data_IF_180221539608
#
_entry.id   IF_180221539608
#
_cell.length_a   1.000
_cell.length_b   1.000
_cell.length_c   1.000
_cell.angle_alpha   90.00
_cell.angle_beta   90.00
_cell.angle_gamma   90.00
#
_symmetry.space_group_name_H-M   'P 1'
#
loop_
_entity.id
_entity.type
_entity.pdbx_description
1 polymer ?
#
# COMPACT_ATOMS: atom_id res chain seq x y z
N UNK A 1 29.46 8.74 18.79
CA UNK A 1 28.40 8.42 17.72
C UNK A 1 26.96 7.76 18.23
N UNK A 2 25.90 8.46 18.32
CA UNK A 2 25.04 7.73 18.87
C UNK A 2 24.28 7.13 17.42
N UNK A 3 24.30 5.86 17.75
CA UNK A 3 24.05 4.78 16.60
C UNK A 3 22.25 5.14 16.16
N UNK A 4 22.19 5.64 15.34
CA UNK A 4 20.82 6.21 14.44
C UNK A 4 19.89 5.00 14.79
N UNK A 5 19.34 4.96 15.99
CA UNK A 5 17.95 3.82 16.13
C UNK A 5 17.44 3.70 14.77
N UNK A 6 17.41 2.63 14.07
CA UNK A 6 17.31 2.13 13.12
C UNK A 6 15.71 1.14 13.27
N UNK A 7 14.65 1.00 13.33
CA UNK A 7 13.73 0.39 12.91
C UNK A 7 13.66 -0.80 12.45
N UNK A 8 14.52 -1.90 12.58
CA UNK A 8 15.14 -3.13 11.51
C UNK A 8 13.61 -4.41 11.99
N UNK A 9 12.59 -3.75 11.27
CA UNK A 9 11.56 -5.07 11.76
C UNK A 9 12.20 -6.28 10.93
N UNK A 10 11.98 -7.35 11.33
CA UNK A 10 11.73 -8.46 10.39
C UNK A 10 10.31 -8.87 9.73
N UNK A 11 10.84 -9.06 8.77
CA UNK A 11 9.11 -9.57 7.87
C UNK A 11 9.05 -10.34 7.24
N UNK A 12 7.59 -10.61 7.65
CA UNK A 12 7.44 -12.29 7.79
C UNK A 12 6.04 -11.63 6.79
N UNK A 13 5.51 -12.78 5.73
CA UNK A 13 4.73 -12.91 4.77
C UNK A 13 4.25 -14.63 5.55
N UNK A 14 3.00 -14.46 4.68
CA UNK A 14 2.20 -16.17 5.05
C UNK A 14 3.13 -17.14 4.05
N UNK A 15 3.01 -18.05 4.50
CA UNK A 15 3.46 -19.13 3.99
C UNK A 15 3.21 -19.30 2.08
N UNK A 16 1.71 -19.05 2.41
CA UNK A 16 1.03 -19.55 0.69
C UNK A 16 0.64 -18.44 0.87
N UNK A 17 0.59 -17.52 -0.87
CA UNK A 17 0.13 -16.42 -0.97
C UNK A 17 -1.40 -16.18 -1.28
N UNK A 18 -1.72 -15.40 -1.04
CA UNK A 18 -3.33 -14.92 -0.97
C UNK A 18 -4.00 -15.24 -2.32
N UNK A 19 -3.39 -15.09 -3.73
CA UNK A 19 -3.57 -14.96 -5.19
C UNK A 19 -2.32 -15.92 -5.22
N UNK A 20 -2.34 -16.94 -6.50
CA UNK A 20 -1.37 -17.53 -7.07
C UNK A 20 -1.24 -17.28 -8.66
N UNK A 21 -0.46 -17.21 -8.81
CA UNK A 21 0.06 -16.91 -10.57
C UNK A 21 -1.16 -15.84 -11.07
N UNK A 22 -1.22 -14.38 -10.37
CA UNK A 22 -1.62 -13.20 -11.20
C UNK A 22 -0.98 -12.46 -11.92
N UNK A 23 -1.50 -12.14 -12.95
CA UNK A 23 -0.58 -11.38 -14.10
C UNK A 23 -0.54 -9.74 -13.77
N UNK A 24 0.24 -9.05 -14.19
CA UNK A 24 0.35 -7.41 -14.35
C UNK A 24 -1.01 -6.68 -14.72
N UNK A 25 -1.73 -7.28 -15.37
CA UNK A 25 -2.81 -6.69 -15.49
C UNK A 25 -3.73 -6.87 -14.70
N UNK A 26 -3.93 -8.38 -14.33
CA UNK A 26 -5.36 -8.57 -12.74
C UNK A 26 -5.01 -7.61 -11.94
N UNK A 27 -3.23 -7.59 -11.50
CA UNK A 27 -3.05 -6.36 -10.90
C UNK A 27 -3.47 -5.73 -10.80
N UNK A 28 -3.14 -5.16 -11.96
CA UNK A 28 -3.70 -3.40 -12.18
C UNK A 28 -5.08 -2.77 -12.15
N UNK A 29 -5.86 -4.31 -12.80
CA UNK A 29 -7.35 -4.23 -12.55
C UNK A 29 -7.68 -4.59 -11.32
N UNK A 30 -7.10 -5.46 -10.36
CA UNK A 30 -7.62 -5.22 -9.15
C UNK A 30 -7.56 -4.68 -7.65
N UNK A 31 -6.37 -4.49 -7.93
CA UNK A 31 -5.51 -3.42 -6.97
C UNK A 31 -5.36 -2.33 -6.86
N UNK A 32 -5.94 -1.62 -8.63
CA UNK A 32 -5.84 -0.39 -8.71
C UNK A 32 -4.47 0.15 -8.93
N UNK A 33 -3.36 -0.54 -9.21
CA UNK A 33 -1.83 -0.96 -9.60
C UNK A 33 -1.61 -0.38 -11.05
N UNK A 34 -1.66 0.92 -11.19
CA UNK A 34 -2.03 1.71 -12.94
C UNK A 34 -0.47 1.48 -13.08
N UNK A 35 0.50 1.72 -12.18
CA UNK A 35 1.48 2.32 -12.41
C UNK A 35 2.45 0.93 -12.28
N UNK A 36 1.84 -0.43 -11.58
CA UNK A 36 2.69 -1.64 -12.05
C UNK A 36 3.95 -2.22 -12.27
N UNK A 37 3.28 -2.45 -13.91
CA UNK A 37 4.53 -2.31 -14.73
C UNK A 37 5.35 -1.50 -15.45
N UNK A 38 5.38 0.02 -15.38
CA UNK A 38 6.52 0.84 -15.52
C UNK A 38 7.41 0.91 -13.70
N UNK A 39 6.88 0.53 -13.21
CA UNK A 39 7.81 0.71 -11.84
C UNK A 39 8.44 -0.71 -11.43
N UNK A 40 8.10 -1.91 -11.69
CA UNK A 40 8.80 -3.02 -11.80
C UNK A 40 9.74 -3.01 -12.67
N UNK A 41 9.71 -2.46 -13.70
CA UNK A 41 10.49 -2.08 -15.00
C UNK A 41 11.98 -1.35 -14.58
N UNK A 42 11.33 -0.58 -14.06
CA UNK A 42 12.54 0.51 -13.74
C UNK A 42 13.35 -0.09 -12.31
N UNK A 43 12.46 -0.90 -11.23
CA UNK A 43 12.82 -1.83 -10.55
C UNK A 43 14.17 -2.75 -10.83
N UNK A 44 13.89 -3.38 -11.75
CA UNK A 44 14.62 -4.01 -12.60
C UNK A 44 16.06 -4.06 -13.68
N UNK A 45 15.37 -3.02 -14.06
CA UNK A 45 16.94 -2.37 -14.73
C UNK A 45 17.44 -1.61 -14.04
N UNK A 46 17.62 -1.01 -12.31
CA UNK A 46 18.28 -0.54 -11.72
C UNK A 46 19.11 -2.00 -10.78
N UNK A 47 18.45 -3.33 -10.85
CA UNK A 47 18.82 -3.99 -10.05
C UNK A 47 19.71 -5.28 -11.33
N UNK A 48 19.26 -5.06 -12.11
CA UNK A 48 19.70 -5.79 -13.41
C UNK A 48 19.91 -4.59 -15.05
N UNK A 49 21.34 -3.94 -15.16
CA UNK A 49 20.78 -2.82 -16.54
C UNK A 49 21.29 -3.87 -17.82
N UNK A 50 21.47 -5.01 -17.86
CA UNK A 50 21.17 -5.81 -18.33
C UNK A 50 20.05 -6.20 -19.30
N UNK A 51 19.02 -6.11 -17.84
CA UNK A 51 17.15 -6.68 -18.62
C UNK A 51 17.03 -5.53 -20.01
N UNK A 52 17.15 -5.94 -21.26
CA UNK A 52 16.59 -4.65 -21.97
C UNK A 52 15.35 -5.13 -22.34
N UNK A 53 14.54 -6.42 -22.28
CA UNK A 53 13.86 -7.26 -22.96
C UNK A 53 12.57 -6.91 -21.49
N UNK A 54 12.01 -5.83 -21.08
CA UNK A 54 10.52 -6.10 -19.71
C UNK A 54 10.01 -6.43 -20.67
N UNK A 55 9.59 -6.58 -21.58
CA UNK A 55 8.08 -6.57 -22.21
C UNK A 55 7.19 -8.12 -21.64
N UNK A 56 8.26 -8.87 -21.85
CA UNK A 56 8.05 -10.33 -21.48
C UNK A 56 7.24 -10.20 -19.78
N UNK A 57 7.58 -9.20 -18.64
CA UNK A 57 6.39 -8.80 -17.33
C UNK A 57 5.25 -9.25 -17.73
N UNK A 58 4.55 -8.29 -18.87
CA UNK A 58 3.41 -8.66 -19.24
C UNK A 58 2.64 -10.66 -19.26
N UNK A 59 3.79 -10.96 -19.59
CA UNK A 59 3.07 -12.85 -19.49
C UNK A 59 3.58 -13.58 -18.03
N UNK A 60 4.40 -13.00 -17.42
CA UNK A 60 4.75 -13.55 -16.07
C UNK A 60 3.74 -13.41 -15.19
N UNK A 61 3.66 -14.37 -14.32
CA UNK A 61 2.56 -14.71 -13.28
C UNK A 61 3.23 -14.33 -11.57
N UNK A 62 2.85 -13.45 -10.92
CA UNK A 62 3.05 -13.21 -9.53
C UNK A 62 2.38 -13.56 -8.35
N UNK A 63 2.68 -14.06 -7.54
CA UNK A 63 2.16 -14.29 -6.57
C UNK A 63 2.31 -13.21 -5.65
N UNK A 64 0.92 -12.84 -5.06
CA UNK A 64 0.52 -12.12 -4.24
C UNK A 64 0.10 -11.88 -2.75
N UNK A 65 0.20 -11.41 -1.44
CA UNK A 65 -0.23 -11.45 -0.34
C UNK A 65 -0.86 -10.35 0.07
N UNK A 66 -2.07 -10.29 0.83
CA UNK A 66 -2.69 -9.00 1.17
C UNK A 66 -2.45 -8.42 2.77
N UNK A 67 -1.32 -9.35 2.86
CA UNK A 67 -0.93 -9.40 4.18
C UNK A 67 0.50 -9.67 4.41
N UNK A 68 1.60 -8.25 5.08
CA UNK A 68 2.88 -9.09 5.78
C UNK A 68 2.69 -8.20 7.90
N UNK A 69 3.85 -8.97 7.86
CA UNK A 69 3.75 -8.65 9.49
C UNK A 69 5.26 -8.27 9.71
N UNK A 70 5.35 -7.00 10.61
CA UNK A 70 6.27 -6.56 10.96
C UNK A 70 6.92 -6.27 12.10
N UNK A 71 8.17 -7.55 12.39
CA UNK A 71 8.07 -8.03 13.47
C UNK A 71 9.43 -7.01 14.70
N UNK A 72 8.48 -6.24 15.51
CA UNK A 72 9.71 -5.20 16.33
C UNK A 72 10.08 -5.57 17.52
N UNK A 73 11.72 -5.94 17.26
CA UNK A 73 12.11 -6.11 18.84
C UNK A 73 11.65 -4.53 19.60
N UNK A 74 11.76 -4.67 21.33
CA UNK A 74 11.59 -3.83 21.78
C UNK A 74 12.67 -2.64 21.15
N UNK A 75 11.98 -1.18 21.70
CA UNK A 75 12.51 0.14 21.15
C UNK A 75 13.82 -0.07 21.90
N UNK A 76 15.36 0.33 21.47
CA UNK A 76 16.13 0.72 23.09
C UNK A 76 15.69 1.98 23.91
N UNK A 77 14.90 2.71 23.45
CA UNK A 77 14.55 3.91 24.41
C UNK A 77 13.77 3.70 24.94
N UNK A 78 12.60 2.64 25.14
CA UNK A 78 11.47 2.18 26.24
C UNK A 78 11.37 0.78 26.06
N UNK A 79 13.03 -0.34 26.52
CA UNK A 79 12.83 -1.49 26.72
C UNK A 79 11.67 -2.35 27.43
N UNK A 80 10.77 -1.31 28.28
CA UNK A 80 9.76 -1.97 29.14
C UNK A 80 8.56 -2.21 28.01
N UNK A 81 8.57 -1.64 27.03
CA UNK A 81 7.12 -1.62 25.83
C UNK A 81 7.14 -3.43 25.29
N UNK A 82 8.61 -4.02 25.50
CA UNK A 82 8.56 -5.36 24.63
C UNK A 82 8.29 -5.15 23.22
N UNK A 83 8.49 -6.29 22.36
CA UNK A 83 8.32 -6.38 21.08
C UNK A 83 6.94 -6.18 20.92
N UNK A 84 7.21 -5.91 19.36
CA UNK A 84 5.57 -5.19 18.55
C UNK A 84 5.41 -5.81 17.45
N UNK A 85 4.12 -6.35 17.10
CA UNK A 85 4.18 -6.68 15.78
C UNK A 85 3.18 -5.83 15.02
N UNK A 86 3.39 -4.86 13.67
CA UNK A 86 2.68 -4.13 13.02
C UNK A 86 2.51 -4.98 11.52
N UNK A 87 0.89 -4.53 10.93
CA UNK A 87 0.49 -5.15 10.04
C UNK A 87 0.12 -4.69 9.18
N UNK A 88 1.05 -4.76 7.79
CA UNK A 88 0.72 -3.92 6.34
C UNK A 88 -0.25 -4.77 5.46
N UNK A 89 -1.79 -4.09 5.26
CA UNK A 89 -2.43 -4.69 4.29
C UNK A 89 -2.37 -3.93 3.17
N UNK A 90 -3.03 -4.74 2.11
CA UNK A 90 -2.60 -4.57 0.20
C UNK A 90 -4.10 -4.90 -0.06
N UNK A 91 -5.06 -5.30 1.09
CA UNK A 91 -6.19 -5.66 0.48
C UNK A 91 -6.98 -5.36 -0.66
N UNK A 92 -7.35 -5.49 -1.86
CA UNK A 92 -8.36 -5.52 -3.13
C UNK A 92 -9.63 -5.15 -2.77
N UNK A 93 -10.92 -4.46 -3.16
CA UNK A 93 -12.28 -4.78 -3.28
C UNK A 93 -12.20 -5.94 -3.50
N UNK A 94 -13.17 -6.88 -2.72
CA UNK A 94 -13.76 -8.29 -3.53
C UNK A 94 -15.54 -8.08 -3.40
N UNK A 95 -15.33 -8.37 -4.51
CA UNK A 95 -17.11 -8.62 -5.35
C UNK A 95 -17.94 -10.04 -5.07
N UNK A 96 -18.62 -10.28 -4.93
CA UNK A 96 -19.43 -11.57 -4.65
C UNK A 96 -21.09 -11.67 -5.15
N UNK A 97 -21.38 -12.02 -6.52
CA UNK A 97 -22.56 -11.58 -7.30
C UNK A 97 -22.86 -10.14 -7.30
N UNK A 98 -21.60 -9.45 -7.88
CA UNK A 98 -22.04 -8.05 -7.85
C UNK A 98 -22.41 -7.34 -6.53
N UNK A 99 -22.45 -7.47 -5.79
CA UNK A 99 -22.31 -6.75 -3.96
C UNK A 99 -20.94 -6.76 -3.66
N UNK A 100 -20.35 -5.81 -2.91
CA UNK A 100 -19.32 -5.19 -2.33
C UNK A 100 -19.24 -6.27 -1.18
N UNK A 101 -18.66 -7.31 -0.73
CA UNK A 101 -18.52 -7.91 0.56
C UNK A 101 -16.92 -7.59 1.00
N UNK A 102 -16.15 -7.05 0.49
CA UNK A 102 -15.06 -6.52 1.33
C UNK A 102 -14.43 -4.93 0.48
N UNK A 103 -14.45 -4.06 1.10
CA UNK A 103 -13.70 -2.68 1.00
C UNK A 103 -12.22 -3.06 0.59
N UNK A 104 -12.13 -1.97 -0.67
CA UNK A 104 -10.37 -2.00 -0.40
C UNK A 104 -9.68 -1.53 1.00
N UNK A 105 -8.49 -1.96 1.37
CA UNK A 105 -7.54 -1.64 2.28
C UNK A 105 -6.42 -1.68 1.92
N UNK A 106 -5.69 -0.61 1.95
CA UNK A 106 -4.17 -0.19 1.63
C UNK A 106 -3.69 0.39 2.67
N UNK A 107 -2.58 -0.14 3.15
CA UNK A 107 -2.23 0.87 4.73
C UNK A 107 -1.24 1.51 4.20
N UNK A 108 -1.03 2.47 4.66
CA UNK A 108 0.33 3.50 4.58
C UNK A 108 1.36 2.97 5.63
N UNK A 109 2.84 3.17 5.13
CA UNK A 109 4.20 2.81 5.73
C UNK A 109 5.30 3.41 5.64
N UNK A 110 6.21 3.84 6.16
CA UNK A 110 7.45 4.08 6.60
C UNK A 110 8.48 3.61 6.05
N UNK A 111 8.79 3.92 4.43
CA UNK A 111 9.71 3.69 3.52
C UNK A 111 11.32 4.37 3.46
N UNK A 112 12.27 3.17 3.91
CA UNK A 112 12.96 3.65 4.24
C UNK A 112 13.96 4.20 2.55
N UNK A 113 13.98 5.29 2.68
CA UNK A 113 14.45 6.07 1.26
C UNK A 113 15.79 7.02 1.50
N UNK A 114 16.15 7.55 2.03
CA UNK A 114 17.62 8.29 2.53
C UNK A 114 18.55 8.22 3.66
N UNK A 115 19.22 6.90 3.48
CA UNK A 115 19.97 6.19 4.60
C UNK A 115 21.41 7.17 5.26
N UNK A 116 21.42 8.45 4.76
CA UNK A 116 22.39 9.73 4.76
C UNK A 116 21.65 10.31 6.20
N UNK A 117 20.08 10.64 5.96
CA UNK A 117 19.13 11.60 6.65
C UNK A 117 18.84 11.21 7.84
N UNK A 118 18.85 11.80 8.99
CA UNK A 118 18.07 11.37 10.83
C UNK A 118 17.05 11.42 10.57
N UNK A 119 15.84 10.74 11.71
CA UNK A 119 14.98 11.37 12.16
C UNK A 119 14.04 11.04 11.48
N UNK A 120 13.03 11.61 11.28
CA UNK A 120 11.86 11.60 9.88
C UNK A 120 11.76 11.40 8.51
N UNK A 121 12.84 12.10 8.40
CA UNK A 121 13.41 12.71 7.27
C UNK A 121 14.21 11.55 6.16
N UNK A 122 14.44 10.12 6.78
CA UNK A 122 15.15 9.49 6.23
C UNK A 122 13.99 8.20 5.52
N UNK A 123 12.63 8.71 5.58
CA UNK A 123 11.70 8.02 5.48
C UNK A 123 10.82 8.75 4.22
N UNK A 124 10.54 8.07 3.32
CA UNK A 124 8.96 8.44 2.29
C UNK A 124 8.19 7.64 3.06
N UNK A 125 6.84 8.23 2.68
CA UNK A 125 5.75 7.68 3.36
C UNK A 125 5.09 6.67 1.71
N UNK A 126 4.55 4.98 1.70
CA UNK A 126 4.02 4.96 0.95
C UNK A 126 2.80 4.10 1.31
N UNK A 127 2.01 4.62 0.25
CA UNK A 127 0.63 3.50 0.55
C UNK A 127 0.77 2.24 -0.35
N UNK A 128 0.74 0.89 0.53
CA UNK A 128 1.08 -0.49 -0.16
C UNK A 128 0.10 -0.75 -0.65
N UNK A 129 -0.29 -1.03 -2.04
CA UNK A 129 -1.24 -1.65 -2.79
C UNK A 129 -1.12 -2.69 -3.32
N UNK A 130 0.31 -3.25 -3.50
CA UNK A 130 0.77 -5.02 -3.88
C UNK A 130 1.75 -5.28 -2.64
N UNK A 131 1.50 -6.75 -2.35
CA UNK A 131 3.03 -7.18 -2.04
C UNK A 131 3.04 -8.60 -2.71
N UNK A 132 3.80 -8.70 -3.18
CA UNK A 132 3.88 -10.02 -4.21
C UNK A 132 5.77 -10.34 -4.48
N UNK A 133 5.61 -11.35 -5.13
CA UNK A 133 7.02 -11.79 -5.32
C UNK A 133 7.41 -12.10 -6.78
N UNK A 134 8.55 -11.80 -7.28
CA UNK A 134 8.83 -12.06 -8.28
C UNK A 134 8.92 -13.80 -9.18
N UNK A 135 8.30 -14.03 -10.47
CA UNK A 135 8.30 -15.48 -11.00
C UNK A 135 9.73 -15.82 -10.68
N UNK A 136 9.68 -17.04 -10.08
CA UNK A 136 11.40 -18.03 -10.26
C UNK A 136 12.50 -18.20 -11.15
N UNK A 137 11.66 -17.45 -12.38
CA UNK A 137 13.17 -17.49 -13.37
C UNK A 137 13.67 -16.15 -13.11
N UNK A 138 13.28 -14.65 -12.15
CA UNK A 138 13.76 -13.73 -12.01
C UNK A 138 13.94 -13.56 -10.27
N UNK A 139 13.66 -14.55 -9.86
CA UNK A 139 14.74 -14.80 -8.26
C UNK A 139 16.02 -14.61 -7.67
N UNK A 140 16.65 -14.35 -8.72
CA UNK A 140 18.13 -14.17 -8.88
C UNK A 140 18.34 -13.03 -8.53
N UNK A 141 17.80 -11.44 -8.80
CA UNK A 141 17.50 -9.99 -8.88
C UNK A 141 17.16 -9.98 -7.95
N UNK A 142 16.11 -10.14 -7.09
CA UNK A 142 15.40 -10.25 -5.64
C UNK A 142 14.97 -11.17 -4.89
N UNK A 143 16.07 -11.50 -4.04
CA UNK A 143 14.78 -12.87 -2.87
C UNK A 143 13.89 -11.98 -2.51
N UNK A 144 12.71 -12.77 -1.80
CA UNK A 144 11.99 -12.33 -1.41
C UNK A 144 10.94 -11.03 -1.50
N UNK A 145 10.10 -11.08 -0.97
CA UNK A 145 8.62 -10.18 -1.18
C UNK A 145 9.23 -8.47 -1.54
N UNK A 146 8.19 -7.98 -2.73
CA UNK A 146 8.13 -6.87 -2.70
C UNK A 146 7.38 -6.63 -2.49
N UNK A 147 6.85 -4.73 -2.43
CA UNK A 147 6.02 -4.03 -2.18
C UNK A 147 5.87 -3.24 -3.95
N UNK A 148 4.73 -2.96 -3.95
CA UNK A 148 4.23 -1.85 -5.11
C UNK A 148 3.71 -1.08 -3.89
N UNK A 149 4.47 0.56 -4.26
CA UNK A 149 3.15 1.64 -3.64
C UNK A 149 3.25 2.71 -4.29
N UNK A 150 2.47 3.24 -3.83
CA UNK A 150 1.72 4.50 -4.17
C UNK A 150 2.59 5.85 -3.02
N UNK A 151 3.87 6.23 -3.76
CA UNK A 151 4.70 7.73 -3.17
C UNK A 151 4.05 8.79 -2.53
N UNK A 152 3.95 9.34 -1.80
CA UNK A 152 3.80 10.56 -1.16
C UNK A 152 5.27 11.74 -1.15
N UNK A 153 5.39 12.68 -1.64
CA UNK A 153 6.32 13.96 -1.12
C UNK A 153 6.76 14.16 0.07
N UNK A 154 8.51 14.77 0.03
CA UNK A 154 8.89 14.65 1.45
C UNK A 154 7.93 15.49 2.32
N UNK A 155 8.28 15.23 3.70
CA UNK A 155 7.71 15.75 4.98
C UNK A 155 7.56 17.80 4.33
N UNK A 156 6.60 18.34 5.21
CA UNK A 156 7.09 19.86 5.34
C UNK A 156 7.88 20.28 6.09
N UNK A 157 8.63 21.39 5.81
CA UNK A 157 9.92 21.60 6.06
C UNK A 157 9.43 21.76 7.71
N UNK A 158 8.48 22.58 8.70
CA UNK A 158 7.86 22.74 9.33
C UNK A 158 6.85 21.74 9.92
N UNK A 159 6.40 21.37 10.65
CA UNK A 159 4.83 21.16 11.29
C UNK A 159 3.93 22.38 10.81
N UNK A 160 2.68 21.56 10.82
CA UNK A 160 1.15 22.38 10.81
C UNK A 160 1.18 23.37 11.70
N UNK A 161 0.90 24.49 11.87
CA UNK A 161 0.09 25.19 13.21
C UNK A 161 -1.37 24.95 12.83
N UNK A 162 -2.41 24.70 13.98
CA UNK A 162 -2.04 24.66 15.10
C UNK A 162 -2.20 23.14 15.41
N UNK A 163 -1.73 22.26 14.80
CA UNK A 163 -1.74 20.90 15.31
C UNK A 163 -0.38 20.32 15.50
N UNK A 164 0.56 21.22 14.83
CA UNK A 164 1.87 20.46 15.69
C UNK A 164 2.54 19.38 14.38
N UNK A 165 1.60 18.94 13.10
CA UNK A 165 1.83 17.59 12.82
C UNK A 165 2.31 18.60 11.61
N UNK A 166 3.25 16.81 11.39
CA UNK A 166 3.53 17.17 9.71
C UNK A 166 2.77 16.81 8.50
N UNK A 167 3.03 17.56 7.36
CA UNK A 167 1.98 17.48 6.44
C UNK A 167 3.09 16.83 5.13
N UNK A 168 2.28 15.90 4.81
CA UNK A 168 2.60 15.40 3.28
C UNK A 168 1.94 15.48 1.96
N UNK A 169 1.90 15.36 0.96
CA UNK A 169 1.30 15.49 -0.31
C UNK A 169 0.98 14.03 -1.27
N UNK A 170 0.54 13.63 -2.08
CA UNK A 170 0.82 12.69 -3.00
C UNK A 170 1.50 13.15 -3.98
N UNK A 171 2.95 12.41 -4.10
CA UNK A 171 3.95 12.64 -5.35
C UNK A 171 3.42 12.21 -6.97
N UNK A 172 3.46 13.56 -7.58
CA UNK A 172 3.38 13.29 -9.28
C UNK A 172 3.88 13.83 -9.98
N UNK A 173 4.19 12.76 -11.18
CA UNK A 173 4.86 13.64 -11.94
C UNK A 173 4.57 14.47 -12.73
N UNK A 174 5.58 15.25 -13.45
CA UNK A 174 5.24 16.59 -14.31
C UNK A 174 3.98 15.75 -15.08
N UNK A 175 3.67 15.28 -15.85
CA UNK A 175 2.30 14.32 -16.37
C UNK A 175 1.55 14.49 -16.04
N UNK A 176 1.54 14.86 -14.37
CA UNK A 176 0.10 14.56 -13.40
C UNK A 176 0.05 13.33 -13.59
N UNK A 177 0.52 12.06 -13.27
CA UNK A 177 0.44 10.90 -13.13
C UNK A 177 1.61 10.61 -11.33
N UNK A 178 0.17 9.99 -10.62
CA UNK A 178 1.04 9.61 -9.12
C UNK A 178 2.30 8.77 -9.88
N UNK A 179 3.29 9.03 -8.66
CA UNK A 179 3.90 8.27 -8.65
C UNK A 179 3.93 7.43 -7.70
N UNK A 180 4.56 6.00 -8.23
CA UNK A 180 4.31 4.38 -8.02
C UNK A 180 5.50 4.02 -7.57
N UNK A 181 6.18 3.24 -7.01
CA UNK A 181 7.68 2.36 -6.64
C UNK A 181 7.53 1.10 -6.76
N UNK A 182 8.58 0.63 -6.98
CA UNK A 182 8.49 -0.94 -6.63
C UNK A 182 9.72 -1.27 -5.87
N UNK A 183 9.73 -1.97 -4.44
CA UNK A 183 11.00 -2.04 -3.66
C UNK A 183 10.76 -3.28 -2.87
N UNK A 184 12.00 -3.75 -2.07
CA UNK A 184 12.23 -4.69 -1.41
C UNK A 184 10.94 -4.49 -0.24
N UNK A 185 10.60 -5.36 0.53
CA UNK A 185 9.50 -5.50 1.47
C UNK A 185 10.59 -5.04 2.71
N UNK A 186 11.75 -5.17 2.61
CA UNK A 186 12.72 -5.33 3.85
C UNK A 186 12.70 -3.48 3.79
N UNK A 187 12.42 -2.65 3.18
CA UNK A 187 12.60 -0.96 3.37
C UNK A 187 11.37 -0.49 3.57
N UNK A 188 9.96 -1.29 3.95
CA UNK A 188 9.21 -1.13 4.85
C UNK A 188 9.30 -1.22 6.55
N UNK A 189 9.37 0.29 7.16
CA UNK A 189 9.98 0.05 8.47
C UNK A 189 8.85 0.06 9.69
N UNK A 190 7.66 0.79 9.64
CA UNK A 190 6.97 0.69 10.14
C UNK A 190 5.54 1.47 9.61
N UNK A 191 3.91 0.89 9.73
CA UNK A 191 2.93 1.05 9.58
C UNK A 191 2.83 2.72 10.48
N UNK A 192 1.80 3.57 9.27
CA UNK A 192 1.93 4.71 10.06
C UNK A 192 0.12 5.22 9.38
N UNK A 193 0.09 6.18 9.58
CA UNK A 193 -1.65 6.54 9.17
C UNK A 193 -1.66 8.21 8.68
N UNK A 194 -2.37 8.54 8.28
CA UNK A 194 -2.43 9.88 7.56
C UNK A 194 -3.56 10.53 6.93
N UNK A 195 -4.01 11.56 8.03
CA UNK A 195 -5.44 12.07 7.87
C UNK A 195 -5.54 13.54 7.03
N UNK A 196 -6.73 13.45 6.04
CA UNK A 196 -6.69 14.41 5.10
C UNK A 196 -6.93 15.71 5.95
N UNK A 197 -6.34 16.26 4.76
CA UNK A 197 -6.36 18.11 5.48
C UNK A 197 -7.78 18.66 5.07
N UNK A 198 -8.72 19.09 5.54
CA UNK A 198 -10.30 18.89 4.95
C UNK A 198 -10.12 20.82 4.74
N UNK A 199 -9.29 21.51 4.99
CA UNK A 199 -9.12 22.81 4.79
C UNK A 199 -8.95 23.55 3.47
N UNK A 200 -8.21 22.18 2.69
CA UNK A 200 -7.32 22.23 1.21
C UNK A 200 -8.49 21.83 0.09
N UNK A 201 -9.61 21.37 0.56
CA UNK A 201 -10.69 21.01 -0.26
C UNK A 201 -12.03 22.03 -0.47
N UNK A 202 -12.34 22.48 -1.82
CA UNK A 202 -13.76 22.85 -2.05
C UNK A 202 -14.80 21.88 -1.43
N UNK A 203 -15.13 22.59 -0.46
CA UNK A 203 -16.76 21.25 0.04
C UNK A 203 -17.51 20.93 -0.29
N UNK A 204 -17.64 20.99 -1.70
CA UNK A 204 -18.83 20.20 -2.91
C UNK A 204 -18.46 18.94 -3.23
N UNK A 205 -17.36 18.19 -2.95
CA UNK A 205 -17.16 16.67 -2.79
C UNK A 205 -17.71 15.85 -1.91
N UNK A 206 -18.66 15.11 -2.11
CA UNK A 206 -19.65 14.37 -1.27
C UNK A 206 -18.18 13.08 -0.97
N UNK A 207 -17.77 12.48 0.32
CA UNK A 207 -17.16 11.69 0.29
C UNK A 207 -18.10 10.29 0.79
N UNK A 208 -18.06 9.53 -0.36
CA UNK A 208 -18.76 8.18 -1.01
C UNK A 208 -18.04 7.01 0.06
N UNK A 209 -18.67 6.10 0.42
CA UNK A 209 -18.43 4.80 1.12
C UNK A 209 -16.89 4.05 0.41
N UNK A 210 -16.79 4.09 -1.03
CA UNK A 210 -15.98 3.65 -1.70
C UNK A 210 -14.80 5.24 -2.14
N UNK A 211 -14.85 6.03 -1.74
CA UNK A 211 -14.39 6.56 -1.94
C UNK A 211 -12.81 6.69 -1.83
N UNK A 212 -11.66 6.69 -2.99
CA UNK A 212 -10.23 6.74 -2.28
C UNK A 212 -10.25 7.98 -1.90
N UNK A 213 -9.89 7.70 -0.62
CA UNK A 213 -9.63 8.95 0.60
C UNK A 213 -7.77 9.81 -0.04
N UNK A 214 -6.86 8.95 -0.28
CA UNK A 214 -6.00 9.11 -0.43
C UNK A 214 -5.53 10.02 -2.37
N UNK A 215 -6.82 9.28 -3.29
CA UNK A 215 -7.04 10.02 -4.40
C UNK A 215 -7.85 11.47 -4.28
N UNK A 216 -8.52 11.49 -3.62
CA UNK A 216 -9.31 12.90 -3.21
C UNK A 216 -8.85 13.92 -2.37
N UNK A 217 -7.47 13.59 -1.65
CA UNK A 217 -6.89 15.01 -0.85
C UNK A 217 -5.87 14.98 -1.28
N UNK A 218 -5.58 16.92 -1.93
CA UNK A 218 -4.21 17.00 -2.32
C UNK A 218 -2.67 16.97 -1.17
N UNK A 219 -3.52 17.19 0.36
CA UNK A 219 -2.96 17.36 1.47
C UNK A 219 -3.09 16.21 2.73
N UNK A 220 -2.08 15.77 3.25
CA UNK A 220 -2.32 15.03 4.65
C UNK A 220 -1.26 15.40 5.66
N UNK A 221 -2.19 15.18 7.02
CA UNK A 221 -1.17 15.44 7.85
C UNK A 221 -1.10 13.75 8.40
N UNK A 222 0.60 13.84 8.71
CA UNK A 222 1.19 12.32 9.52
C UNK A 222 0.71 12.23 10.79
N UNK A 223 -0.28 11.24 11.21
CA UNK A 223 -0.72 10.88 12.66
C UNK A 223 0.15 10.37 13.48
N UNK A 224 0.96 10.80 14.66
CA UNK A 224 1.89 10.56 14.84
C UNK A 224 1.13 9.43 16.13
N UNK A 225 0.17 9.88 16.56
CA UNK A 225 -0.56 9.27 17.48
C UNK A 225 -1.45 8.19 16.90
N UNK A 226 -0.96 7.09 15.80
CA UNK A 226 -1.95 6.32 15.43
C UNK A 226 -1.29 5.07 15.97
N UNK A 227 -0.22 5.23 16.40
CA UNK A 227 0.54 3.73 16.50
C UNK A 227 1.36 4.84 18.22
N UNK A 228 0.96 3.93 19.36
CA UNK A 228 1.81 4.43 20.47
C UNK A 228 3.61 4.21 20.33
N UNK A 229 4.42 3.21 19.47
CA UNK A 229 5.59 3.18 19.18
C UNK A 229 6.29 4.28 18.34
N UNK A 230 5.25 4.30 17.50
CA UNK A 230 5.60 5.59 16.24
C UNK A 230 5.42 6.82 16.90
N UNK A 231 4.58 7.36 18.02
CA UNK A 231 4.65 8.51 18.53
C UNK A 231 6.10 8.17 19.57
N UNK A 232 6.44 6.83 20.32
CA UNK A 232 7.54 7.55 21.04
C UNK A 232 8.95 7.18 20.34
N UNK A 233 9.16 6.75 19.14
CA UNK A 233 10.12 6.60 17.92
C UNK A 233 10.04 8.34 17.85
N UNK A 234 8.98 8.63 17.23
CA UNK A 234 8.88 9.72 17.13
C UNK A 234 9.54 10.89 18.04
N UNK A 235 9.08 10.81 19.17
CA UNK A 235 9.75 11.57 20.92
C UNK A 235 10.99 11.60 20.81
N UNK A 236 11.71 10.43 21.05
CA UNK A 236 13.02 9.88 21.14
C UNK A 236 13.92 10.87 20.33
N UNK A 237 13.57 10.72 18.86
CA UNK A 237 14.28 11.38 17.64
C UNK A 237 14.34 13.27 17.85
N UNK A 238 13.29 13.60 18.21
CA UNK A 238 12.73 14.55 18.98
C UNK A 238 13.72 15.37 19.83
N UNK A 239 13.81 15.03 20.95
CA UNK A 239 14.86 14.73 22.44
C UNK A 239 16.13 14.34 21.41
N UNK A 240 16.56 14.04 21.25
CA UNK A 240 17.99 13.99 20.21
C UNK A 240 18.56 14.40 19.13
N UNK A 241 17.73 16.05 19.15
CA UNK A 241 17.65 16.70 18.17
C UNK A 241 18.07 16.36 16.67
N UNK A 242 17.68 15.05 16.60
CA UNK A 242 17.47 14.52 14.74
C UNK A 242 16.49 15.18 14.22
N UNK A 243 15.59 16.22 14.70
CA UNK A 243 14.67 17.04 14.13
C UNK A 243 15.33 18.26 13.54
N UNK A 244 16.72 19.22 14.26
CA UNK A 244 17.22 19.76 13.73
C UNK A 244 18.39 19.66 12.64
N UNK A 245 17.71 19.43 11.19
CA UNK A 245 18.62 19.78 10.17
C UNK A 245 19.29 21.05 10.88
N UNK A 246 20.15 20.83 11.05
CA UNK A 246 21.34 22.25 10.82
C UNK A 246 21.43 22.76 9.80
N UNK A 247 20.69 23.98 9.76
CA UNK A 247 20.75 25.06 8.21
C UNK A 247 22.24 24.45 8.03
N UNK A 248 22.78 24.16 6.52
CA UNK A 248 24.02 24.19 6.18
C UNK A 248 24.57 25.30 6.60
N UNK A 249 25.34 25.87 7.57
CA UNK A 249 25.99 27.33 8.07
C UNK A 249 27.20 27.53 6.59
N UNK A 250 26.98 26.84 5.45
CA UNK A 250 27.73 26.96 4.24
C UNK A 250 27.13 28.41 3.65
N UNK A 251 28.09 28.91 2.75
CA UNK A 251 27.64 30.10 2.14
C UNK A 251 26.31 29.48 0.98
N UNK A 252 25.73 29.74 1.00
CA UNK A 252 24.08 29.19 -0.41
C UNK A 252 24.89 29.55 -1.31
N UNK A 253 25.44 28.98 -1.82
CA UNK A 253 25.74 28.77 -3.71
C UNK A 253 24.27 28.18 -3.62
N UNK A 254 24.17 29.81 -4.70
CA UNK A 254 22.78 29.22 -5.53
C UNK A 254 23.34 28.28 -6.82
N UNK A 255 22.53 27.12 -6.01
CA UNK A 255 22.28 26.03 -7.34
C UNK A 255 20.80 26.24 -7.87
N UNK A 256 21.03 26.87 -9.09
CA UNK A 256 20.12 26.81 -10.12
C UNK A 256 19.11 25.70 -10.01
N UNK A 257 17.80 26.22 -9.75
CA UNK A 257 16.25 25.66 -9.91
C UNK A 257 15.85 24.83 -10.80
N UNK A 258 16.71 24.61 -11.82
CA UNK A 258 16.20 24.05 -13.29
C UNK A 258 16.95 22.62 -13.48
N UNK A 259 17.46 22.12 -12.48
CA UNK A 259 17.43 20.25 -12.91
C UNK A 259 16.52 18.92 -11.98
N UNK A 260 14.91 19.58 -12.11
CA UNK A 260 14.35 18.70 -11.80
C UNK A 260 14.43 17.55 -12.23
N UNK A 261 15.65 16.95 -13.09
CA UNK A 261 16.23 15.35 -13.02
C UNK A 261 15.90 15.07 -12.15
N UNK A 262 15.54 14.41 -10.95
CA UNK A 262 15.81 13.57 -9.91
C UNK A 262 15.76 12.32 -10.18
N UNK A 263 17.35 12.25 -10.76
CA UNK A 263 17.90 10.88 -10.40
C UNK A 263 17.72 10.09 -9.53
N UNK A 264 16.42 9.05 -9.71
CA UNK A 264 16.55 8.00 -8.66
C UNK A 264 18.05 7.33 -8.49
N UNK A 265 19.13 7.79 -7.28
CA UNK A 265 20.06 7.26 -7.45
C UNK A 265 19.65 5.56 -6.64
N UNK A 266 19.85 4.41 -7.57
CA UNK A 266 19.77 3.04 -7.15
C UNK A 266 20.48 3.22 -5.73
N UNK A 267 19.45 2.44 -4.84
CA UNK A 267 19.93 2.23 -3.64
C UNK A 267 21.40 1.20 -3.73
N UNK A 268 22.26 1.83 -3.00
CA UNK A 268 23.13 1.30 -3.06
C UNK A 268 23.43 -0.37 -2.33
N UNK A 269 23.34 -1.49 -2.63
CA UNK A 269 23.37 -2.89 -2.64
C UNK A 269 24.35 -2.82 -1.10
N UNK A 270 23.71 -3.36 -0.13
CA UNK A 270 24.48 -3.49 1.47
C UNK A 270 25.90 -4.20 0.71
N UNK A 271 27.14 -3.61 0.68
CA UNK A 271 28.57 -4.31 0.86
C UNK A 271 28.58 -5.11 1.15
N UNK A 272 28.85 -6.09 0.24
CA UNK A 272 29.82 -7.68 0.04
C UNK A 272 30.70 -7.20 1.11
N UNK A 273 30.87 -7.39 2.05
CA UNK A 273 31.99 -7.55 3.06
C UNK A 273 32.58 -9.10 2.91
N UNK A 274 33.51 -8.10 1.89
CA UNK A 274 34.85 -9.74 1.65
C UNK A 274 35.52 -9.71 2.70
N UNK A 275 34.79 -10.61 3.70
CA UNK A 275 35.08 -11.17 4.57
C UNK A 275 36.36 -12.51 4.19
N UNK A 276 37.52 -12.27 4.02
CA UNK A 276 38.54 -12.93 3.88
C UNK A 276 38.23 -14.39 4.70
N UNK A 277 38.68 -15.17 3.95
CA UNK A 277 38.37 -16.40 3.97
C UNK A 277 39.61 -16.93 4.53
N UNK A 278 39.22 -17.18 6.18
CA UNK A 278 40.49 -17.80 6.93
C UNK A 278 40.51 -19.44 6.83
N UNK A 279 41.17 -20.43 6.62
CA UNK A 279 41.66 -21.28 6.50
C UNK A 279 41.08 -22.19 7.73
N UNK A 280 39.95 -22.76 7.49
CA UNK A 280 39.33 -23.98 8.90
C UNK A 280 39.94 -25.15 8.18
N UNK A 281 41.24 -25.71 8.99
CA UNK A 281 41.37 -26.93 9.02
C UNK A 281 40.67 -28.12 9.12
N UNK A 282 41.20 -29.20 7.93
CA UNK A 282 40.37 -30.51 8.32
C UNK A 282 39.81 -30.95 9.15
N UNK A 283 39.20 -30.90 10.33
CA UNK A 283 39.50 -31.97 11.44
C UNK A 283 37.14 -32.44 10.57
N UNK A 284 37.22 -33.83 10.17
CA UNK A 284 36.26 -34.74 10.18
C UNK A 284 36.47 -35.38 11.62
N UNK A 285 35.21 -35.56 12.06
CA UNK A 285 35.12 -36.14 13.69
C UNK A 285 33.78 -37.64 12.64
N UNK A 286 33.84 -38.75 12.44
CA UNK A 286 33.38 -39.69 12.21
C UNK A 286 31.86 -39.61 12.93
N UNK A 287 30.94 -40.16 12.14
CA UNK A 287 30.19 -41.02 11.83
C UNK A 287 29.48 -41.12 13.23
N UNK A 288 28.21 -40.45 13.64
CA UNK A 288 27.21 -41.17 14.74
C UNK A 288 25.85 -41.39 13.94
N UNK A 289 25.10 -42.38 14.15
CA UNK A 289 23.95 -42.64 13.33
C UNK A 289 22.62 -42.53 14.34
N UNK A 290 21.97 -41.44 14.57
CA UNK A 290 21.00 -41.52 15.50
C UNK A 290 19.48 -41.45 15.27
N UNK A 291 19.34 -43.16 15.84
CA UNK A 291 18.00 -43.90 15.29
C UNK A 291 16.53 -42.13 15.28
N UNK A 292 16.06 -42.45 14.77
CA UNK A 292 14.91 -41.80 13.90
C UNK A 292 13.42 -42.69 14.81
N UNK A 293 13.27 -42.33 16.08
CA UNK A 293 12.26 -42.69 17.03
C UNK A 293 11.01 -42.01 16.17
N UNK A 294 10.24 -42.76 15.38
CA UNK A 294 8.81 -42.28 15.77
C UNK A 294 8.17 -42.42 16.72
N UNK A 295 7.62 -41.44 17.09
CA UNK A 295 6.89 -40.82 17.78
C UNK A 295 5.38 -41.01 17.45
N UNK A 296 4.87 -42.46 17.92
CA UNK A 296 3.26 -42.25 17.55
C UNK A 296 2.54 -41.27 19.08
N UNK A 297 1.75 -40.52 18.55
CA UNK A 297 1.01 -39.38 19.08
C UNK A 297 -0.12 -40.19 19.00
N UNK A 298 -0.74 -41.32 19.93
CA UNK A 298 -1.88 -41.55 20.48
C UNK A 298 -2.86 -40.19 20.94
N UNK A 299 -4.30 -40.31 20.00
CA UNK A 299 -5.01 -39.59 20.34
C UNK A 299 -5.73 -40.39 21.19
N UNK A 300 -5.68 -39.37 22.67
CA UNK A 300 -6.60 -39.93 23.67
C UNK A 300 -7.88 -38.60 23.67
N UNK A 301 -8.73 -39.22 23.69
CA UNK A 301 -10.19 -38.24 23.86
C UNK A 301 -9.83 -37.91 25.38
N UNK A 302 -10.14 -36.66 25.88
CA UNK A 302 -10.74 -36.29 27.18
C UNK A 302 -11.34 -35.41 27.18
N UNK A 303 -12.97 -35.53 27.02
CA UNK A 303 -14.11 -35.13 27.38
C UNK A 303 -14.37 -35.04 28.97
N UNK A 304 -13.43 -33.53 29.60
CA UNK A 304 -14.34 -33.61 30.75
C UNK A 304 -14.75 -32.01 31.33
N UNK A 305 -16.14 -32.18 31.15
CA UNK A 305 -17.16 -31.21 32.43
C UNK A 305 -16.53 -30.25 32.73
N UNK A 306 -16.69 -28.98 32.51
CA UNK A 306 -16.88 -28.13 33.79
C UNK A 306 -18.53 -27.05 33.75
N UNK A 307 -19.25 -28.11 34.94
CA UNK A 307 -20.28 -27.30 35.32
C UNK A 307 -20.40 -26.41 36.68
N UNK A 308 -20.95 -25.75 36.55
CA UNK A 308 -21.29 -24.61 37.81
C UNK A 308 -20.00 -24.03 38.37
N UNK A 309 -20.54 -22.46 38.15
CA UNK A 309 -21.16 -21.62 39.30
C UNK A 309 -21.66 -20.51 38.82
N UNK A 310 -23.45 -20.49 39.45
CA UNK A 310 -24.29 -19.98 39.65
C UNK A 310 -24.29 -19.36 41.05
N UNK A 311 -24.35 -18.27 41.83
CA UNK A 311 -25.08 -17.25 42.12
C UNK A 311 -25.27 -15.51 41.62
N UNK A 312 -26.11 -15.36 41.75
CA UNK A 312 -27.50 -15.04 42.20
C UNK A 312 -28.15 -13.74 42.96
N UNK A 313 -29.09 -13.49 41.56
CA UNK A 313 -30.38 -12.25 42.07
C UNK A 313 -29.57 -10.70 42.26
N UNK A 314 -30.85 -9.91 42.36
CA UNK A 314 -32.20 -9.88 42.27
C UNK A 314 -32.67 -8.89 41.00
N UNK A 315 -33.60 -9.15 40.17
CA UNK A 315 -34.84 -8.60 40.14
C UNK A 315 -35.54 -7.37 40.37
N UNK A 316 -35.62 -6.66 39.31
CA UNK A 316 -37.13 -5.63 39.84
C UNK A 316 -38.04 -5.44 38.60
N UNK A 317 -39.22 -5.33 38.48
CA UNK A 317 -40.58 -5.26 37.89
C UNK A 317 -40.57 -4.35 37.36
N UNK A 318 -40.92 -4.26 36.08
CA UNK A 318 -42.18 -3.57 35.49
C UNK A 318 -42.96 -3.80 34.74
N UNK A 319 -43.94 -4.06 34.80
CA UNK A 319 -45.20 -4.75 33.82
C UNK A 319 -45.36 -3.17 33.24
N UNK A 320 -46.06 -2.96 32.23
CA UNK A 320 -47.28 -2.45 31.89
C UNK A 320 -47.51 -2.90 30.07
N UNK A 321 -48.90 -3.22 30.23
CA UNK A 321 -49.94 -3.86 29.03
C UNK A 321 -49.70 -3.62 27.61
N UNK A 322 -49.84 -4.66 26.99
CA UNK A 322 -50.76 -4.75 26.65
C UNK A 322 -51.80 -3.49 25.69
N UNK A 323 -51.63 -3.41 23.69
CA UNK A 323 -53.15 -2.93 23.47
C UNK A 323 -52.98 -3.64 22.09
N UNK A 324 -53.93 -4.63 21.30
CA UNK A 324 -55.04 -5.44 20.50
C UNK A 324 -54.45 -4.69 19.60
N UNK A 325 -54.88 -5.50 18.31
CA UNK A 325 -56.02 -5.55 17.22
C UNK A 325 -55.20 -4.93 15.96
N UNK A 326 -55.26 -5.62 14.77
CA UNK A 326 -56.10 -6.41 14.45
C UNK A 326 -56.01 -7.53 12.78
N UNK A 327 -56.53 -8.16 12.85
CA UNK A 327 -56.65 -8.76 11.83
C UNK A 327 -56.99 -8.27 10.06
N UNK A 328 -56.19 -8.29 9.35
CA UNK A 328 -56.65 -7.94 7.92
C UNK A 328 -56.36 -9.45 6.78
N UNK A 329 -57.23 -10.19 6.83
CA UNK A 329 -56.83 -11.36 5.79
C UNK A 329 -57.45 -10.60 4.12
N UNK A 330 -56.38 -11.09 2.94
CA UNK A 330 -57.21 -10.63 1.67
C UNK A 330 -56.95 -11.72 0.67
N UNK A 331 -57.74 -12.21 0.19
CA UNK A 331 -57.73 -13.32 -0.76
C UNK A 331 -56.99 -12.77 -2.40
N UNK A 332 -56.38 -12.60 -3.15
CA UNK A 332 -56.28 -13.11 -4.15
C UNK A 332 -56.69 -14.26 -5.81
N UNK A 333 -57.34 -14.91 -6.11
CA UNK A 333 -57.06 -15.83 -7.19
C UNK A 333 -57.26 -15.00 -8.43
N UNK A 334 -56.97 -15.48 -9.25
CA UNK A 334 -56.96 -14.76 -10.68
C UNK A 334 -55.64 -15.24 -11.89
N UNK A 335 -55.73 -15.74 -13.32
CA UNK A 335 -55.45 -16.45 -13.79
C UNK A 335 -55.28 -16.93 -14.84
N UNK A 336 -55.29 -17.95 -15.01
CA UNK A 336 -54.96 -18.70 -16.86
C UNK A 336 -54.24 -17.94 -18.03
N UNK A 337 -53.52 -18.46 -18.60
CA UNK A 337 -53.34 -18.53 -19.68
C UNK A 337 -52.08 -18.40 -20.43
N UNK A 338 -51.32 -18.75 -21.09
CA UNK A 338 -51.12 -19.69 -22.20
C UNK A 338 -49.65 -20.27 -22.84
N UNK A 339 -49.59 -21.53 -23.10
CA UNK A 339 -49.57 -22.42 -24.12
C UNK A 339 -48.52 -21.40 -25.44
N UNK A 340 -47.67 -22.15 -25.95
CA UNK A 340 -47.30 -22.22 -27.21
C UNK A 340 -45.90 -21.28 -27.51
N UNK A 341 -45.18 -21.99 -28.37
CA UNK A 341 -44.53 -22.85 -28.87
C UNK A 341 -43.25 -22.94 -29.93
N UNK A 342 -42.56 -23.97 -30.41
CA UNK A 342 -41.79 -24.00 -30.68
C UNK A 342 -41.01 -23.00 -31.47
N UNK A 343 -39.65 -22.95 -31.32
CA UNK A 343 -39.16 -23.65 -32.61
C UNK A 343 -38.00 -22.67 -33.45
N UNK A 344 -36.75 -23.64 -34.22
CA UNK A 344 -35.61 -23.27 -34.82
C UNK A 344 -35.66 -22.51 -36.05
N UNK A 345 -34.07 -22.04 -36.16
CA UNK A 345 -33.53 -22.02 -38.02
C UNK A 345 -33.32 -20.70 -38.48
N UNK A 346 -32.36 -20.03 -38.60
CA UNK A 346 -32.17 -19.85 -40.15
C UNK A 346 -30.43 -19.83 -40.40
N UNK A 347 -29.73 -20.44 -41.01
CA UNK A 347 -28.72 -19.91 -41.26
C UNK A 347 -28.25 -18.78 -42.79
N UNK A 348 -27.73 -18.09 -42.76
CA UNK A 348 -26.95 -17.50 -43.83
C UNK A 348 -25.82 -16.19 -43.72
N UNK A 349 -24.71 -16.70 -43.69
CA UNK A 349 -23.89 -16.33 -45.05
C UNK A 349 -23.92 -15.80 -45.83
N UNK A 350 -22.26 -14.75 -45.89
CA UNK A 350 -21.90 -13.53 -46.56
C UNK A 350 -21.60 -12.63 -45.64
N UNK A 351 -20.12 -12.15 -46.10
CA UNK A 351 -19.73 -12.11 -47.51
C UNK A 351 -19.01 -10.89 -47.25
N UNK A 352 -17.12 -10.93 -47.74
CA UNK A 352 -16.36 -10.05 -48.63
C UNK A 352 -16.64 -8.40 -48.14
N UNK A 353 -15.44 -8.13 -48.03
CA UNK A 353 -15.05 -6.51 -48.42
C UNK A 353 -14.42 -5.88 -47.94
N UNK A 354 -12.89 -5.97 -48.37
CA UNK A 354 -12.01 -5.16 -47.76
C UNK A 354 -12.14 -3.65 -48.01
N UNK A 355 -11.55 -2.82 -47.55
CA UNK A 355 -11.39 -1.50 -48.02
C UNK A 355 -10.27 -0.90 -47.12
N UNK A 356 -8.64 -0.69 -47.55
CA UNK A 356 -7.57 -0.17 -46.80
C UNK A 356 -8.07 1.37 -47.46
N UNK A 357 -7.98 2.26 -46.39
CA UNK A 357 -8.38 3.65 -46.36
C UNK A 357 -6.56 4.47 -46.22
N UNK A 358 -6.68 5.16 -47.15
CA UNK A 358 -5.20 6.20 -47.45
C UNK A 358 -5.44 7.41 -46.48
N UNK A 359 -4.62 7.63 -45.81
CA UNK A 359 -4.37 8.64 -45.00
C UNK A 359 -3.82 9.79 -45.50
N UNK A 360 -5.06 10.92 -45.86
CA UNK A 360 -4.45 11.84 -46.86
C UNK A 360 -4.08 12.80 -45.85
N UNK A 361 -2.66 13.25 -46.24
CA UNK A 361 -2.20 14.59 -45.42
C UNK A 361 -3.30 16.29 -45.35
N UNK A 362 -3.36 16.60 -44.93
CA UNK A 362 -4.38 18.24 -44.76
C UNK A 362 -3.71 18.82 -43.36
N UNK A 363 -3.00 20.01 -44.19
CA UNK A 363 -2.59 21.45 -43.30
C UNK A 363 -3.39 22.50 -43.11
N UNK A 364 -3.41 23.47 -42.54
CA UNK A 364 -4.22 24.64 -42.28
C UNK A 364 -4.92 24.40 -41.10
N UNK A 365 -4.85 25.07 -40.46
CA UNK A 365 -4.75 26.73 -39.93
C UNK A 365 -5.46 27.15 -38.77
N UNK A 366 -5.06 28.44 -37.83
CA UNK A 366 -6.20 28.91 -36.74
C UNK A 366 -5.38 29.50 -35.79
N UNK A 367 -4.61 30.24 -35.89
CA UNK A 367 -4.60 31.04 -34.48
C UNK A 367 -5.69 31.96 -34.31
N UNK A 368 -6.33 31.65 -32.77
CA UNK A 368 -7.45 31.99 -32.35
C UNK A 368 -6.88 32.60 -30.77
N UNK A 369 -7.16 34.09 -30.84
CA UNK A 369 -6.20 35.47 -29.63
C UNK A 369 -6.96 34.65 -27.95
N UNK A 370 -6.16 35.01 -27.11
CA UNK A 370 -6.27 34.86 -26.15
C UNK A 370 -6.92 36.01 -25.91
N UNK A 371 -8.26 36.42 -25.36
CA UNK A 371 -9.03 37.89 -24.64
C UNK A 371 -8.07 38.15 -22.72
N UNK A 372 -7.23 39.29 -22.87
CA UNK A 372 -6.56 40.00 -21.97
C UNK A 372 -7.83 40.10 -20.86
N UNK A 373 -7.49 39.85 -19.95
CA UNK A 373 -8.63 40.15 -18.87
C UNK A 373 -7.98 41.53 -18.25
N UNK A 374 -9.06 42.02 -18.00
CA UNK A 374 -9.05 43.52 -17.08
C UNK A 374 -8.59 43.58 -15.79
N UNK A 375 -8.17 44.69 -15.33
CA UNK A 375 -7.58 44.54 -13.95
C UNK A 375 -8.65 45.95 -13.38
N UNK A 376 -9.09 45.39 -12.02
CA UNK A 376 -9.80 46.20 -11.70
C UNK A 376 -9.09 47.25 -10.89
N UNK A 377 -9.57 48.58 -11.37
CA UNK A 377 -8.57 50.15 -10.68
C UNK A 377 -9.48 50.06 -9.19
N UNK A 378 -8.71 51.13 -8.24
CA UNK A 378 -8.49 51.50 -6.76
C UNK A 378 -9.39 51.72 -6.35
N UNK A 379 -10.06 50.96 -5.10
CA UNK A 379 -11.02 51.97 -4.07
C UNK A 379 -9.77 52.85 -3.34
N UNK A 380 -9.80 53.90 -3.08
CA UNK A 380 -9.94 55.24 -2.48
C UNK A 380 -10.09 55.00 -1.30
N UNK A 381 -9.22 54.77 -0.28
CA UNK A 381 -9.91 55.28 0.93
C UNK A 381 -9.55 56.78 1.91
N UNK A 382 -10.38 57.42 2.31
CA UNK A 382 -9.83 58.33 2.77
C UNK A 382 -9.43 58.66 4.31
#
# INVERSE_FOLDING_TARGET
>A
MCATHDTNPVHVTAKTPTDKGVTAEEITKIHGATQFVPALETYLRNADPTLHDVSILTRHRFNTWSRARLCHSAPPYNPAEGPFVDVVRAQPMKKEGGRVTRRSRFDTVLLLHRRDQVGVRRYSIGRVRVIFQLPSTLDRLQHGPLVYADVFDSWSQLPSEPTGLYTVKPKFTTRNVRVSVVLPLSLARMTCHLAPCYESRTLDTWLNVNSDVYAMFPTFLFNIFANHQLYGLLRHWEQEGMWRSKKPEGPATQVDADQDGEHYEPIPEPGSSDEEAGDWGSNSPEDDDDDVMEVDEDASDDEHSNQLTRRGRPTAQRRISQVRRGQGRGRGRGQDRGLLGAGPLSAARGGSGGRALAVRAGARGGSRGVPRARRPQGLRRG
#
